data_IF_912583139739
#
_entry.id   IF_912583139739
#
_cell.length_a   1.000
_cell.length_b   1.000
_cell.length_c   1.000
_cell.angle_alpha   90.00
_cell.angle_beta   90.00
_cell.angle_gamma   90.00
#
_symmetry.space_group_name_H-M   'P 1'
#
loop_
_entity.id
_entity.type
_entity.pdbx_description
1 polymer ?
#
# COMPACT_ATOMS: atom_id res chain seq x y z
N UNK A 1 4.44 25.41 21.72
CA UNK A 1 3.92 24.06 20.31
C UNK A 1 4.55 22.95 20.96
N UNK A 2 4.37 21.88 21.08
CA UNK A 2 4.48 20.24 21.61
C UNK A 2 5.37 20.50 20.19
N UNK A 3 6.52 19.17 21.08
CA UNK A 3 7.70 19.10 19.48
C UNK A 3 7.19 18.25 18.63
N UNK A 4 6.01 17.56 18.66
CA UNK A 4 5.58 16.61 18.24
C UNK A 4 4.89 17.28 16.71
N UNK A 5 4.02 18.53 16.80
CA UNK A 5 3.44 19.28 16.40
C UNK A 5 4.14 20.20 15.09
N UNK A 6 5.66 20.41 15.50
CA UNK A 6 6.59 21.26 14.72
C UNK A 6 6.98 19.78 13.75
N UNK A 7 7.54 18.98 14.36
CA UNK A 7 8.05 17.70 13.57
C UNK A 7 6.74 17.47 12.40
N UNK A 8 5.53 17.45 12.82
CA UNK A 8 4.20 16.72 12.01
C UNK A 8 4.79 18.05 10.99
N UNK A 9 4.53 18.94 11.26
CA UNK A 9 4.18 20.40 10.09
C UNK A 9 5.53 20.33 9.36
N UNK A 10 6.78 19.89 9.89
CA UNK A 10 8.10 19.62 9.18
C UNK A 10 8.21 18.40 8.19
N UNK A 11 7.57 17.07 8.19
CA UNK A 11 6.96 16.38 7.84
C UNK A 11 6.25 16.68 6.33
N UNK A 12 4.84 17.01 6.43
CA UNK A 12 3.90 18.05 5.60
C UNK A 12 4.78 18.51 4.78
N UNK A 13 5.59 19.61 5.21
CA UNK A 13 6.64 20.54 4.10
C UNK A 13 7.26 19.75 3.19
N UNK A 14 8.18 19.20 3.80
CA UNK A 14 9.09 17.97 3.04
C UNK A 14 8.36 17.60 1.64
N UNK A 15 6.78 16.55 2.02
CA UNK A 15 6.37 16.18 1.51
C UNK A 15 5.72 17.06 0.13
N UNK A 16 5.26 17.82 0.99
CA UNK A 16 4.62 19.12 -0.57
C UNK A 16 6.02 19.67 -1.66
N UNK A 17 6.93 19.75 -0.68
CA UNK A 17 8.00 20.50 -1.23
C UNK A 17 9.13 19.42 -2.16
N UNK A 18 8.59 18.08 -1.58
CA UNK A 18 9.17 17.01 -3.01
C UNK A 18 8.38 16.13 -3.33
N UNK A 19 6.90 17.27 -3.58
CA UNK A 19 5.40 16.34 -4.63
C UNK A 19 5.51 14.81 -3.72
N UNK A 20 5.86 14.39 -2.73
CA UNK A 20 5.60 13.11 -2.28
C UNK A 20 4.41 12.35 -2.19
N UNK A 21 3.33 13.28 -1.98
CA UNK A 21 2.28 13.76 -1.55
C UNK A 21 1.22 13.47 -2.73
N UNK A 22 1.17 14.73 -3.62
CA UNK A 22 0.55 14.83 -4.98
C UNK A 22 1.41 13.57 -6.15
N UNK A 23 2.15 12.97 -6.29
CA UNK A 23 2.67 11.61 -6.94
C UNK A 23 1.55 10.56 -6.42
N UNK A 24 1.61 10.68 -4.97
CA UNK A 24 0.98 9.57 -4.90
C UNK A 24 -0.41 9.82 -5.15
N UNK A 25 -1.14 10.61 -5.04
CA UNK A 25 -2.09 11.27 -5.00
C UNK A 25 -2.68 10.86 -6.55
N UNK A 26 -2.00 11.61 -6.82
CA UNK A 26 -2.21 11.40 -8.69
C UNK A 26 -2.38 9.77 -9.29
N UNK A 27 -1.77 9.29 -8.75
CA UNK A 27 -1.33 8.46 -9.90
C UNK A 27 -2.53 7.08 -8.92
N UNK A 28 -2.95 7.14 -7.95
CA UNK A 28 -4.16 6.05 -7.26
C UNK A 28 -5.58 6.94 -7.32
N UNK A 29 -5.42 8.45 -7.73
CA UNK A 29 -6.58 8.34 -8.56
C UNK A 29 -6.42 7.85 -10.02
N UNK A 30 -5.39 8.01 -11.01
CA UNK A 30 -5.41 7.50 -11.50
C UNK A 30 -5.86 5.85 -12.10
N UNK A 31 -5.50 5.36 -11.16
CA UNK A 31 -5.40 3.91 -10.50
C UNK A 31 -7.33 3.81 -10.40
N UNK A 32 -7.45 4.59 -9.80
CA UNK A 32 -9.25 4.29 -9.62
C UNK A 32 -10.07 4.85 -10.99
N UNK A 33 -9.12 5.74 -11.64
CA UNK A 33 -9.82 5.91 -12.91
C UNK A 33 -10.02 4.77 -13.88
N UNK A 34 -8.81 4.22 -14.19
CA UNK A 34 -8.62 3.65 -15.23
C UNK A 34 -9.03 2.15 -14.85
N UNK A 35 -9.11 1.50 -13.72
CA UNK A 35 -8.97 0.26 -13.60
C UNK A 35 -11.28 -0.06 -13.68
N UNK A 36 -11.71 0.64 -13.39
CA UNK A 36 -13.50 0.72 -14.37
C UNK A 36 -13.49 1.01 -15.13
N UNK A 37 -12.69 2.10 -16.17
CA UNK A 37 -12.31 2.50 -17.29
C UNK A 37 -11.99 1.10 -18.66
N UNK A 38 -10.56 0.73 -17.63
CA UNK A 38 -10.60 -0.44 -18.06
C UNK A 38 -11.72 -2.05 -18.53
N UNK A 39 -11.97 -2.32 -17.40
CA UNK A 39 -13.29 -3.21 -17.02
C UNK A 39 -14.22 -3.34 -18.35
N UNK A 40 -14.46 -1.17 -18.39
CA UNK A 40 -15.62 -1.56 -19.76
C UNK A 40 -15.07 -1.44 -20.97
N UNK A 41 -13.64 -1.50 -21.51
CA UNK A 41 -13.24 -1.46 -22.65
C UNK A 41 -12.73 -2.79 -22.97
N UNK A 42 -12.82 -3.55 -21.82
CA UNK A 42 -12.33 -5.07 -22.23
C UNK A 42 -12.56 -5.75 -23.47
N UNK A 43 -14.53 -5.99 -23.47
CA UNK A 43 -14.90 -6.27 -24.34
C UNK A 43 -14.56 -6.08 -25.78
N UNK A 44 -14.63 -4.59 -25.77
CA UNK A 44 -14.19 -4.06 -27.40
C UNK A 44 -12.63 -4.59 -27.34
N UNK A 45 -11.76 -4.49 -26.75
CA UNK A 45 -10.66 -4.69 -27.32
C UNK A 45 -10.35 -5.98 -27.52
N UNK A 46 -11.22 -7.00 -26.83
CA UNK A 46 -11.25 -8.09 -27.40
C UNK A 46 -11.66 -9.18 -28.71
N UNK A 47 -13.10 -8.04 -28.76
CA UNK A 47 -13.07 -8.43 -30.25
C UNK A 47 -12.55 -8.42 -31.42
N UNK A 48 -11.93 -6.50 -31.00
CA UNK A 48 -11.08 -6.11 -31.89
C UNK A 48 -10.03 -7.42 -32.57
N UNK A 49 -9.49 -8.07 -31.69
CA UNK A 49 -8.18 -9.28 -31.17
C UNK A 49 -8.66 -10.18 -31.74
N UNK A 50 -10.26 -10.58 -31.64
CA UNK A 50 -10.54 -11.70 -32.38
C UNK A 50 -11.14 -12.08 -33.43
N UNK A 51 -11.88 -10.61 -33.92
CA UNK A 51 -12.16 -10.47 -35.26
C UNK A 51 -10.72 -10.52 -36.09
N UNK A 52 -9.94 -10.23 -35.84
CA UNK A 52 -8.63 -10.10 -36.81
C UNK A 52 -7.62 -11.37 -36.61
N UNK A 53 -7.81 -12.08 -35.50
CA UNK A 53 -7.58 -14.22 -35.49
C UNK A 53 -8.82 -14.40 -36.32
N UNK A 54 -9.61 -14.31 -36.79
CA UNK A 54 -10.61 -14.90 -37.48
C UNK A 54 -11.49 -16.13 -36.50
N UNK A 55 -11.60 -15.58 -34.95
CA UNK A 55 -11.95 -16.75 -34.14
C UNK A 55 -13.54 -15.68 -33.45
N UNK A 56 -14.49 -16.98 -33.37
CA UNK A 56 -15.97 -16.18 -33.48
C UNK A 56 -15.87 -16.17 -31.94
N UNK A 57 -16.00 -14.82 -31.28
CA UNK A 57 -15.78 -14.51 -29.75
C UNK A 57 -16.91 -13.79 -29.69
N UNK A 58 -17.65 -14.71 -28.24
CA UNK A 58 -18.95 -13.54 -27.32
C UNK A 58 -18.00 -13.33 -26.12
N UNK A 59 -17.97 -11.93 -25.76
CA UNK A 59 -17.72 -11.25 -24.66
C UNK A 59 -18.42 -11.70 -23.52
N UNK A 60 -18.11 -11.98 -22.55
CA UNK A 60 -18.59 -12.01 -21.32
C UNK A 60 -19.16 -10.89 -20.88
N UNK A 61 -20.35 -11.08 -20.44
CA UNK A 61 -20.97 -9.91 -19.40
C UNK A 61 -19.94 -8.83 -18.48
N UNK A 62 -19.76 -7.62 -18.60
CA UNK A 62 -19.04 -7.07 -17.91
C UNK A 62 -19.31 -6.59 -16.45
N UNK A 63 -19.16 -7.25 -15.60
CA UNK A 63 -19.88 -6.74 -14.27
C UNK A 63 -19.00 -5.65 -13.29
N UNK A 64 -19.63 -5.15 -12.34
CA UNK A 64 -18.72 -4.52 -11.26
C UNK A 64 -17.37 -4.70 -10.60
N UNK A 65 -17.65 -6.42 -10.30
CA UNK A 65 -16.34 -7.09 -9.65
C UNK A 65 -15.64 -7.06 -10.92
N UNK A 66 -15.32 -6.75 -12.10
CA UNK A 66 -14.58 -6.36 -12.72
C UNK A 66 -13.57 -5.43 -12.79
N UNK A 67 -14.36 -4.10 -12.46
CA UNK A 67 -13.94 -2.79 -12.29
C UNK A 67 -13.10 -3.29 -10.63
N UNK A 68 -13.46 -3.79 -9.93
CA UNK A 68 -12.69 -3.72 -8.80
C UNK A 68 -11.38 -4.91 -8.54
N UNK A 69 -11.78 -6.26 -9.47
CA UNK A 69 -10.69 -6.80 -9.56
C UNK A 69 -9.47 -6.45 -10.35
N UNK A 70 -9.83 -5.67 -10.95
CA UNK A 70 -8.76 -4.47 -11.49
C UNK A 70 -8.20 -3.47 -11.12
N UNK A 71 -8.98 -2.78 -9.78
CA UNK A 71 -8.27 -2.09 -9.15
C UNK A 71 -7.46 -2.67 -8.27
N UNK A 72 -7.78 -3.75 -7.28
CA UNK A 72 -7.28 -4.29 -6.50
C UNK A 72 -5.67 -5.20 -7.23
N UNK A 73 -5.72 -5.87 -8.74
CA UNK A 73 -4.99 -5.93 -9.60
C UNK A 73 -3.98 -4.67 -9.69
N UNK A 74 -4.11 -3.86 -10.05
CA UNK A 74 -3.52 -2.34 -10.47
C UNK A 74 -2.91 -1.90 -8.97
N UNK A 75 -3.46 -2.00 -8.08
CA UNK A 75 -3.04 -1.50 -6.75
C UNK A 75 -2.15 -2.06 -5.76
N UNK A 76 -1.91 -3.43 -6.31
CA UNK A 76 -1.21 -4.33 -6.04
C UNK A 76 0.14 -4.06 -7.05
N UNK A 77 0.19 -4.05 -7.98
CA UNK A 77 0.93 -3.88 -9.27
C UNK A 77 1.73 -3.07 -9.43
N UNK A 78 0.98 -1.98 -9.36
CA UNK A 78 1.90 -0.73 -9.38
C UNK A 78 1.78 0.00 -8.16
N UNK A 79 0.15 0.39 -7.50
CA UNK A 79 0.05 1.23 -6.64
C UNK A 79 1.14 1.21 -5.10
N UNK A 80 1.17 -0.27 -4.64
CA UNK A 80 1.99 -0.57 -3.74
C UNK A 80 3.15 -0.30 -3.89
N UNK A 81 3.99 -0.93 -5.11
CA UNK A 81 5.60 -0.37 -5.04
C UNK A 81 5.60 0.89 -5.78
N UNK A 82 4.48 1.50 -5.72
CA UNK A 82 5.17 2.97 -5.78
C UNK A 82 5.24 3.73 -4.56
N UNK A 83 4.29 3.12 -3.75
CA UNK A 83 4.10 3.74 -1.96
C UNK A 83 5.67 3.11 -1.71
N UNK A 84 6.34 1.90 -2.23
CA UNK A 84 7.20 1.46 -1.32
C UNK A 84 8.40 2.56 -1.95
N UNK A 85 8.71 2.37 -3.13
CA UNK A 85 9.46 3.22 -3.71
C UNK A 85 9.69 5.24 -3.10
N UNK A 86 8.33 5.86 -3.15
CA UNK A 86 8.29 6.99 -2.33
C UNK A 86 8.50 6.82 -0.40
N UNK A 87 8.27 5.92 -0.12
CA UNK A 87 8.34 6.13 1.34
C UNK A 87 9.98 4.96 1.57
N UNK A 88 10.62 4.54 0.45
CA UNK A 88 11.47 3.84 1.02
C UNK A 88 12.97 5.08 1.48
N UNK A 89 12.74 5.72 1.18
CA UNK A 89 13.67 7.43 1.44
C UNK A 89 13.65 8.11 2.42
N UNK A 90 12.88 7.65 3.16
CA UNK A 90 11.72 8.65 3.94
C UNK A 90 13.02 8.85 5.53
N UNK A 91 13.95 8.15 5.95
CA UNK A 91 14.34 7.97 7.01
C UNK A 91 15.99 7.63 6.51
N UNK A 92 15.94 7.58 5.00
CA UNK A 92 17.50 6.91 5.01
C UNK A 92 18.08 8.42 4.13
N UNK A 93 17.04 9.35 3.41
CA UNK A 93 17.53 10.87 2.81
C UNK A 93 18.16 11.20 4.38
N UNK A 94 17.35 11.12 5.70
CA UNK A 94 18.00 12.27 6.98
C UNK A 94 19.30 11.93 7.54
N UNK A 95 19.62 10.10 7.56
CA UNK A 95 20.94 10.00 7.46
C UNK A 95 22.18 10.36 6.72
N UNK A 96 21.98 10.68 5.27
CA UNK A 96 22.57 10.93 4.18
C UNK A 96 22.91 12.31 3.98
N UNK A 97 22.21 13.13 4.64
CA UNK A 97 22.00 14.40 5.40
C UNK A 97 22.37 15.26 6.46
N UNK A 98 22.55 14.20 7.06
CA UNK A 98 22.87 14.62 8.60
C UNK A 98 22.04 15.53 8.91
N UNK A 99 20.85 15.36 8.65
CA UNK A 99 19.71 16.05 9.20
C UNK A 99 19.07 15.35 10.26
N UNK A 100 19.47 14.59 10.70
CA UNK A 100 19.43 13.97 12.36
C UNK A 100 19.87 14.52 13.14
N UNK A 101 21.25 14.88 13.15
CA UNK A 101 21.90 15.72 14.13
C UNK A 101 21.60 16.93 14.28
N UNK A 102 20.91 17.94 13.42
CA UNK A 102 20.46 19.10 13.53
C UNK A 102 18.89 18.67 14.58
N UNK A 103 18.11 17.89 14.38
CA UNK A 103 17.34 17.60 15.07
C UNK A 103 17.38 17.37 16.84
N UNK A 104 18.37 16.46 16.29
CA UNK A 104 18.69 15.83 18.05
C UNK A 104 19.72 16.98 19.21
N UNK A 105 20.33 17.43 18.43
CA UNK A 105 21.34 18.98 19.07
C UNK A 105 19.88 19.74 19.58
N UNK A 106 18.77 20.13 19.27
CA UNK A 106 17.79 21.11 19.39
C UNK A 106 16.63 20.15 20.45
N UNK A 107 16.86 18.81 21.10
CA UNK A 107 16.72 18.42 22.66
C UNK A 107 15.35 17.59 21.94
N UNK A 108 15.19 17.08 20.55
CA UNK A 108 14.25 16.44 20.15
C UNK A 108 14.61 14.72 20.36
N UNK A 109 13.31 14.15 21.35
CA UNK A 109 13.31 13.19 21.71
C UNK A 109 13.41 12.02 20.22
N UNK A 110 14.31 10.84 20.11
CA UNK A 110 14.61 10.31 18.81
C UNK A 110 13.29 9.26 18.81
N UNK A 111 12.34 8.82 19.66
CA UNK A 111 11.09 8.27 19.85
C UNK A 111 10.18 9.08 18.97
N UNK A 112 10.06 10.81 19.09
CA UNK A 112 9.19 11.30 18.82
C UNK A 112 9.56 11.44 17.09
N UNK A 113 10.44 11.45 16.88
CA UNK A 113 10.83 11.80 14.92
C UNK A 113 10.18 10.24 14.54
N UNK A 114 10.37 8.88 15.35
CA UNK A 114 10.22 7.67 14.51
C UNK A 114 8.36 7.92 14.53
N UNK A 115 8.01 8.44 15.52
CA UNK A 115 6.27 8.42 15.45
C UNK A 115 5.77 9.44 14.53
N UNK A 116 6.59 10.39 14.88
CA UNK A 116 6.10 11.45 13.35
C UNK A 116 6.20 11.07 12.29
N UNK A 117 7.08 10.52 11.75
CA UNK A 117 7.60 10.01 10.18
C UNK A 117 6.78 8.59 10.21
N UNK A 118 6.13 8.12 11.11
CA UNK A 118 5.19 6.64 10.96
C UNK A 118 3.91 7.40 10.65
N UNK A 119 3.57 7.81 11.70
CA UNK A 119 2.36 8.83 11.60
C UNK A 119 2.09 9.40 10.28
N UNK A 120 2.83 10.03 9.58
CA UNK A 120 2.89 10.90 8.43
C UNK A 120 2.80 10.20 7.41
N UNK A 121 3.74 9.31 7.37
CA UNK A 121 3.60 8.64 6.70
C UNK A 121 1.97 6.91 6.38
N UNK A 122 1.61 6.96 7.14
CA UNK A 122 0.49 5.91 7.33
C UNK A 122 -1.01 7.38 6.98
N UNK A 123 -0.82 8.62 7.39
CA UNK A 123 -1.65 9.62 6.95
C UNK A 123 -1.91 9.70 5.39
N UNK A 124 -0.68 9.78 5.15
CA UNK A 124 -0.53 10.28 3.33
C UNK A 124 -0.88 8.54 2.68
N UNK A 125 -0.49 7.75 3.02
CA UNK A 125 -0.86 6.68 2.63
C UNK A 125 -2.40 6.23 2.69
N UNK A 126 -2.83 6.89 3.73
CA UNK A 126 -4.54 6.45 3.76
C UNK A 126 -4.93 7.56 2.76
N UNK A 127 -4.79 8.58 2.94
CA UNK A 127 -5.25 9.79 1.83
C UNK A 127 -5.11 9.07 0.60
N UNK A 128 -3.55 9.17 -0.02
CA UNK A 128 -3.63 8.68 -1.30
C UNK A 128 -4.31 7.71 -2.02
N UNK A 129 -4.57 6.87 -0.85
CA UNK A 129 -5.72 5.63 -1.48
C UNK A 129 -6.98 5.52 -1.26
N UNK A 130 -7.89 6.05 -0.22
CA UNK A 130 -8.62 6.41 -0.09
C UNK A 130 -9.20 7.42 -1.39
N UNK A 131 -8.72 7.87 -1.82
CA UNK A 131 -8.71 8.55 -3.08
C UNK A 131 -8.69 7.84 -4.16
N UNK A 132 -8.38 7.62 -4.35
CA UNK A 132 -8.21 6.31 -5.24
C UNK A 132 -9.76 5.10 -5.64
N UNK A 133 -9.52 4.92 -4.03
CA UNK A 133 -10.51 3.81 -3.72
C UNK A 133 -12.14 4.45 -4.00
N UNK A 134 -12.10 5.72 -3.60
CA UNK A 134 -13.51 6.27 -3.69
C UNK A 134 -13.62 6.95 -5.08
N UNK A 135 -12.60 6.86 -5.93
CA UNK A 135 -12.76 7.11 -7.28
C UNK A 135 -12.98 6.43 -8.01
N UNK A 136 -11.96 4.83 -7.39
CA UNK A 136 -12.66 3.52 -8.16
C UNK A 136 -14.37 3.11 -8.04
N UNK A 137 -14.78 3.39 -7.02
CA UNK A 137 -15.72 3.00 -5.99
C UNK A 137 -17.07 4.01 -6.86
N UNK A 138 -16.84 5.24 -6.92
CA UNK A 138 -17.80 6.16 -7.53
C UNK A 138 -18.34 6.15 -9.20
N UNK A 139 -16.92 5.41 -9.99
CA UNK A 139 -16.84 5.50 -11.33
C UNK A 139 -17.47 4.00 -11.55
N UNK A 140 -17.23 3.18 -10.76
CA UNK A 140 -18.08 1.47 -10.89
C UNK A 140 -19.65 1.59 -10.97
N UNK A 141 -19.70 2.63 -9.63
CA UNK A 141 -21.35 2.84 -9.33
C UNK A 141 -22.48 3.32 -10.10
N UNK A 142 -21.01 3.81 -11.03
CA UNK A 142 -21.73 5.19 -12.34
C UNK A 142 -22.47 4.25 -13.57
N UNK A 143 -21.65 3.16 -13.51
CA UNK A 143 -22.03 2.05 -15.02
C UNK A 143 -22.38 0.73 -14.94
N UNK A 144 -22.16 0.96 -13.49
CA UNK A 144 -22.95 -0.73 -12.45
C UNK A 144 -23.96 -0.63 -11.92
N UNK A 145 -24.93 -1.11 -11.89
CA UNK A 145 -25.99 -0.83 -10.81
C UNK A 145 -25.34 -2.35 -9.67
N UNK A 146 -24.51 -3.55 -9.63
CA UNK A 146 -24.53 -4.17 -8.76
C UNK A 146 -24.26 -4.33 -7.18
N UNK A 147 -25.43 -4.76 -6.54
CA UNK A 147 -24.97 -4.51 -5.20
C UNK A 147 -24.07 -6.16 -4.67
N UNK A 148 -22.37 -5.47 -4.45
CA UNK A 148 -21.55 -6.31 -3.65
C UNK A 148 -21.66 -6.17 -2.80
N UNK A 149 -21.40 -7.20 -1.74
CA UNK A 149 -21.23 -7.29 -0.60
C UNK A 149 -19.78 -6.84 0.01
N UNK A 150 -19.92 -6.78 1.61
CA UNK A 150 -18.65 -6.34 1.88
C UNK A 150 -17.22 -5.54 0.91
N UNK A 151 -17.34 -4.98 0.26
CA UNK A 151 -16.63 -3.47 -0.55
C UNK A 151 -15.76 -3.04 0.50
N UNK A 152 -15.74 -2.47 1.45
CA UNK A 152 -15.41 -1.52 2.34
C UNK A 152 -14.07 -2.35 2.88
N UNK A 153 -14.17 -3.79 3.53
CA UNK A 153 -13.16 -5.16 3.69
C UNK A 153 -12.57 -5.15 2.98
N UNK A 154 -13.22 -5.42 1.42
CA UNK A 154 -11.96 -5.57 0.61
C UNK A 154 -11.13 -4.29 0.57
N UNK A 155 -11.28 -3.27 0.69
CA UNK A 155 -10.25 -2.38 0.63
C UNK A 155 -10.00 -1.92 2.19
N UNK A 156 -10.49 -2.15 3.06
CA UNK A 156 -9.30 -2.47 4.22
C UNK A 156 -8.18 -3.28 4.25
N UNK A 157 -8.34 -4.38 3.44
CA UNK A 157 -7.34 -5.61 3.58
C UNK A 157 -6.16 -4.92 2.78
N UNK A 158 -6.13 -4.42 1.63
CA UNK A 158 -5.33 -3.83 0.45
C UNK A 158 -4.65 -3.09 1.86
N UNK A 159 -5.61 -1.55 2.49
CA UNK A 159 -4.75 -0.31 3.06
C UNK A 159 -4.14 -1.11 4.39
N UNK A 160 -4.42 -2.29 4.92
CA UNK A 160 -3.96 -3.34 6.07
C UNK A 160 -2.58 -3.20 5.40
N UNK A 161 -2.10 -3.83 4.43
CA UNK A 161 -1.10 -4.47 3.58
C UNK A 161 -0.27 -3.28 3.33
N UNK A 162 -0.45 -2.13 2.88
CA UNK A 162 -0.09 -1.00 2.67
C UNK A 162 0.82 -0.53 4.27
N UNK A 163 -0.12 -0.56 5.38
CA UNK A 163 0.84 -0.05 6.92
C UNK A 163 1.69 -1.25 6.87
N UNK A 164 1.70 -2.53 6.48
CA UNK A 164 2.77 -3.16 7.03
C UNK A 164 3.81 -3.49 6.25
N UNK A 165 3.84 -2.55 4.66
CA UNK A 165 5.00 -2.35 3.92
C UNK A 165 5.97 -1.23 4.94
N UNK A 166 4.83 0.08 5.44
CA UNK A 166 5.44 0.87 5.70
C UNK A 166 6.56 0.76 6.94
N UNK A 167 5.73 -0.51 7.84
CA UNK A 167 6.34 -0.44 8.88
C UNK A 167 7.62 -1.28 8.86
N UNK A 168 7.92 -2.17 7.65
CA UNK A 168 9.06 -2.61 7.15
C UNK A 168 9.59 -2.20 6.55
N UNK A 169 9.55 -0.78 6.04
CA UNK A 169 10.30 0.23 5.22
C UNK A 169 10.72 0.59 6.44
N UNK A 170 10.11 1.19 7.94
CA UNK A 170 10.54 1.72 8.65
C UNK A 170 11.79 1.35 9.84
N UNK A 171 11.59 -0.33 9.84
CA UNK A 171 12.56 -1.45 10.41
C UNK A 171 13.66 -1.23 9.31
N UNK A 172 13.72 -1.18 8.55
CA UNK A 172 14.95 -1.42 6.96
C UNK A 172 15.66 -0.07 7.11
N UNK A 173 14.98 0.97 7.45
CA UNK A 173 16.03 2.28 7.00
C UNK A 173 16.42 2.34 8.29
N UNK A 174 16.16 1.90 9.51
CA UNK A 174 16.55 2.28 10.55
C UNK A 174 18.05 1.16 10.95
N UNK A 175 18.43 0.28 9.90
CA UNK A 175 18.98 -1.00 9.99
C UNK A 175 20.16 -0.35 9.15
N UNK A 176 19.96 0.11 7.93
CA UNK A 176 20.63 0.19 6.68
C UNK A 176 20.88 1.52 6.55
N UNK A 177 20.30 2.46 7.84
CA UNK A 177 20.62 3.92 7.42
C UNK A 177 20.75 4.46 6.42
N UNK A 178 22.25 4.75 5.42
CA UNK A 178 21.99 5.51 4.33
C UNK A 178 21.91 4.54 2.76
N UNK A 179 21.40 3.32 3.46
CA UNK A 179 21.52 2.24 1.83
C UNK A 179 19.66 2.31 1.49
N UNK A 180 19.48 3.31 0.40
CA UNK A 180 18.21 3.05 0.22
C UNK A 180 17.64 1.71 -0.65
N UNK A 181 18.45 1.31 -1.40
CA UNK A 181 18.72 0.50 -1.88
C UNK A 181 18.91 -1.43 -1.10
N UNK A 182 19.15 -1.25 -0.15
CA UNK A 182 18.97 -2.10 1.33
C UNK A 182 17.85 -1.70 1.47
N UNK A 183 16.96 -1.24 1.35
CA UNK A 183 16.03 -0.67 2.22
C UNK A 183 14.58 -1.37 1.24
N UNK A 184 14.90 -1.23 -0.22
CA UNK A 184 13.58 -1.69 -1.05
C UNK A 184 14.09 -3.30 -1.29
N UNK A 185 15.69 -3.78 -1.44
CA UNK A 185 15.98 -5.10 -1.48
C UNK A 185 15.24 -5.85 -0.24
N UNK A 186 15.19 -5.26 1.04
CA UNK A 186 14.57 -5.93 1.94
C UNK A 186 12.77 -6.16 1.78
N UNK A 187 12.29 -4.76 1.38
CA UNK A 187 10.62 -5.00 1.26
C UNK A 187 10.60 -6.15 -0.18
N UNK A 188 11.49 -6.34 -0.96
CA UNK A 188 11.23 -7.07 -2.50
C UNK A 188 11.96 -8.45 -1.58
N UNK A 189 12.81 -8.93 -1.27
CA UNK A 189 12.86 -10.47 -0.53
C UNK A 189 11.99 -10.58 0.90
N UNK A 190 11.00 -9.83 1.20
CA UNK A 190 10.00 -10.49 2.38
C UNK A 190 8.83 -10.45 1.52
N UNK A 191 8.43 -9.97 0.37
CA UNK A 191 7.25 -10.09 -0.79
C UNK A 191 7.64 -11.16 -1.05
N UNK A 192 8.82 -11.45 -2.01
CA UNK A 192 9.23 -12.65 -2.50
C UNK A 192 8.82 -13.89 -1.37
N UNK A 193 9.49 -13.69 0.00
CA UNK A 193 9.41 -15.11 0.58
C UNK A 193 8.29 -15.28 0.45
N UNK A 194 7.15 -14.22 0.81
CA UNK A 194 5.83 -14.29 0.93
C UNK A 194 4.99 -14.97 -0.04
N UNK A 195 4.89 -14.54 -1.55
CA UNK A 195 5.01 -15.61 -3.05
C UNK A 195 5.58 -16.84 -2.65
N UNK A 196 6.36 -17.00 -2.44
CA UNK A 196 7.02 -18.20 -2.56
C UNK A 196 6.35 -19.41 -1.12
N UNK A 197 6.22 -18.67 -0.13
CA UNK A 197 5.47 -19.40 1.32
C UNK A 197 3.84 -19.75 0.86
N UNK A 198 3.70 -18.61 0.71
CA UNK A 198 2.09 -19.14 -0.39
C UNK A 198 1.54 -19.82 -1.37
N UNK A 199 2.84 -20.76 -1.26
CA UNK A 199 2.49 -21.98 -2.31
C UNK A 199 2.26 -23.02 -1.43
N UNK A 200 2.16 -22.89 -0.08
CA UNK A 200 2.17 -24.04 0.47
C UNK A 200 0.60 -23.61 1.41
N UNK A 201 -0.36 -24.21 0.87
CA UNK A 201 -1.32 -23.50 1.74
C UNK A 201 -2.06 -23.57 2.97
N UNK A 202 -1.48 -24.91 4.39
CA UNK A 202 -1.70 -24.18 5.11
C UNK A 202 -1.26 -22.97 6.23
N UNK A 203 0.01 -22.23 5.00
CA UNK A 203 0.33 -21.28 5.59
C UNK A 203 0.48 -19.91 4.91
N UNK A 204 -0.48 -20.47 3.70
CA UNK A 204 -1.38 -18.92 3.06
C UNK A 204 -1.72 -18.24 3.80
N UNK A 205 -2.88 -18.72 4.70
CA UNK A 205 -3.94 -17.80 5.57
C UNK A 205 -3.28 -17.20 6.40
N UNK A 206 -2.09 -17.88 6.77
CA UNK A 206 -1.85 -16.65 8.16
C UNK A 206 -0.67 -15.46 7.33
N UNK A 207 -0.35 -15.09 6.31
CA UNK A 207 0.79 -14.54 5.82
C UNK A 207 -0.01 -13.36 5.16
N UNK A 208 0.51 -11.92 5.10
CA UNK A 208 0.06 -10.55 4.99
C UNK A 208 -0.40 -10.74 3.26
N UNK A 209 0.26 -11.47 3.10
CA UNK A 209 0.05 -11.70 1.31
C UNK A 209 -1.32 -11.67 0.98
N UNK A 210 -1.80 -12.71 1.79
CA UNK A 210 -3.46 -13.22 1.31
C UNK A 210 -4.79 -12.28 1.73
N UNK A 211 -4.02 -11.08 2.30
CA UNK A 211 -4.81 -10.26 2.38
C UNK A 211 -5.30 -9.24 1.22
N UNK A 212 -4.26 -9.44 0.17
CA UNK A 212 -4.14 -8.69 -0.84
C UNK A 212 -4.48 -9.67 -2.29
N UNK A 213 -4.37 -11.09 -2.12
CA UNK A 213 -5.06 -11.67 -2.90
C UNK A 213 -6.50 -12.17 -2.64
N UNK A 214 -7.03 -12.14 -1.34
CA UNK A 214 -8.37 -12.81 -0.53
C UNK A 214 -9.13 -11.49 -1.22
N UNK A 215 -8.88 -10.27 -1.83
CA UNK A 215 -9.81 -8.99 -2.39
C UNK A 215 -10.57 -9.31 -2.83
N UNK A 216 -10.73 -10.15 -4.14
CA UNK A 216 -11.62 -10.83 -4.99
C UNK A 216 -12.42 -11.92 -4.64
N UNK A 217 -11.98 -12.64 -3.72
CA UNK A 217 -12.74 -13.83 -3.57
C UNK A 217 -13.69 -12.98 -2.50
N UNK A 218 -13.75 -12.12 -1.06
CA UNK A 218 -14.88 -11.13 -0.63
C UNK A 218 -15.92 -10.96 -1.08
N UNK A 219 -15.16 -10.33 -2.85
CA UNK A 219 -16.38 -9.89 -3.74
C UNK A 219 -17.19 -10.59 -4.00
N UNK A 220 -16.84 -11.51 -4.52
CA UNK A 220 -17.29 -12.77 -5.26
C UNK A 220 -18.76 -13.46 -3.86
N UNK A 221 -18.13 -13.21 -2.39
CA UNK A 221 -18.65 -14.06 -2.07
C UNK A 221 -18.61 -15.30 -1.47
N UNK A 222 -17.44 -15.92 -2.41
CA UNK A 222 -16.72 -16.76 -2.20
C UNK A 222 -15.79 -17.05 -0.52
N UNK A 223 -15.65 -16.29 -0.22
CA UNK A 223 -14.79 -15.86 1.14
C UNK A 223 -15.87 -15.24 1.99
N UNK A 224 -15.72 -15.95 3.51
CA UNK A 224 -16.65 -14.72 4.56
C UNK A 224 -15.73 -13.55 5.24
N UNK A 225 -15.67 -13.08 5.69
CA UNK A 225 -14.89 -11.75 6.95
C UNK A 225 -13.75 -13.17 7.89
N UNK A 226 -14.81 -13.98 8.05
CA UNK A 226 -13.83 -14.98 9.20
C UNK A 226 -12.95 -15.39 8.31
N UNK A 227 -12.53 -15.83 7.26
CA UNK A 227 -11.55 -16.21 6.86
C UNK A 227 -10.35 -15.48 6.57
N UNK A 228 -10.43 -13.81 6.67
CA UNK A 228 -9.45 -13.47 6.28
C UNK A 228 -9.04 -13.14 7.44
N UNK A 229 -9.44 -12.78 8.93
CA UNK A 229 -9.52 -12.01 9.93
C UNK A 229 -8.31 -12.76 10.82
N UNK A 230 -7.84 -14.21 10.76
CA UNK A 230 -6.25 -14.53 11.41
C UNK A 230 -4.97 -13.57 10.15
N UNK A 231 -5.50 -13.09 8.53
CA UNK A 231 -4.14 -12.76 8.25
C UNK A 231 -4.32 -11.29 8.63
N UNK A 232 -5.65 -10.54 8.83
CA UNK A 232 -5.43 -9.37 9.21
C UNK A 232 -4.90 -9.00 10.27
N UNK A 233 -5.23 -9.92 11.41
CA UNK A 233 -4.41 -9.78 12.77
C UNK A 233 -3.09 -9.76 13.29
N UNK A 234 -2.43 -10.92 12.52
CA UNK A 234 -1.27 -11.30 12.04
C UNK A 234 -0.89 -9.73 11.50
N UNK A 235 -1.09 -9.97 10.76
CA UNK A 235 -0.50 -8.25 9.68
C UNK A 235 -0.43 -7.49 10.47
N UNK A 236 -1.83 -6.88 11.52
CA UNK A 236 -1.70 -5.48 12.25
C UNK A 236 -0.43 -5.94 13.88
N UNK A 237 -0.46 -6.89 14.13
CA UNK A 237 0.57 -7.19 15.17
C UNK A 237 1.84 -7.57 15.00
N UNK A 238 2.26 -7.88 13.60
CA UNK A 238 3.51 -8.04 13.09
C UNK A 238 4.37 -6.38 12.73
N UNK A 239 3.22 -6.19 11.89
CA UNK A 239 3.20 -4.42 11.58
C UNK A 239 3.92 -3.20 12.70
N UNK A 240 2.89 -3.27 14.14
CA UNK A 240 3.24 -3.31 15.48
C UNK A 240 4.26 -3.22 15.70
N UNK A 241 4.33 -4.82 15.68
CA UNK A 241 6.24 -5.21 16.29
C UNK A 241 7.24 -4.27 15.54
N UNK A 242 7.24 -4.63 14.38
CA UNK A 242 8.52 -4.02 13.36
C UNK A 242 8.27 -2.59 13.56
N UNK A 243 7.10 -1.89 13.56
CA UNK A 243 7.41 -0.60 14.00
C UNK A 243 7.70 -0.38 15.14
N UNK A 244 7.85 -0.70 16.45
CA UNK A 244 8.17 -1.18 17.91
C UNK A 244 10.36 -1.22 17.30
N UNK A 245 10.17 -2.45 17.48
CA UNK A 245 11.56 -3.02 16.97
C UNK A 245 12.16 -1.69 16.06
N UNK A 246 11.84 -1.04 15.13
CA UNK A 246 12.34 0.23 14.39
C UNK A 246 12.82 1.07 15.14
N UNK A 247 11.51 1.61 16.44
CA UNK A 247 12.15 2.37 17.11
C UNK A 247 12.91 2.18 18.25
N UNK A 248 13.53 0.91 18.33
CA UNK A 248 13.82 0.54 19.53
C UNK A 248 15.68 0.78 18.28
N UNK A 249 15.70 0.08 17.69
CA UNK A 249 16.72 0.31 16.37
C UNK A 249 17.58 1.63 16.38
N UNK A 250 16.25 2.27 15.55
CA UNK A 250 16.99 4.08 15.96
C UNK A 250 17.09 4.33 17.33
N UNK A 251 16.93 4.17 18.13
CA UNK A 251 17.32 4.61 19.87
C UNK A 251 18.65 4.17 19.90
N UNK A 252 18.97 2.89 19.59
CA UNK A 252 20.27 2.90 19.53
C UNK A 252 21.28 3.08 18.56
N UNK A 253 21.01 3.60 17.36
CA UNK A 253 21.77 4.07 16.33
C UNK A 253 22.23 5.68 16.81
N UNK A 254 23.51 5.15 16.71
CA UNK A 254 24.96 5.85 16.82
C UNK A 254 24.72 7.25 15.58
N UNK A 255 24.42 8.49 16.03
CA UNK A 255 23.58 9.71 14.90
C UNK A 255 24.84 10.75 15.21
#
# INVERSE_FOLDING_TARGET
MNQLSALFKKEIMESVRNFKLFVLLTVFIIIGIISPLTALLMPDIMELVMEDARISFEPPPVAALDAYTQFFGNMNQLGLPILVIITGSILTNEFSRNTLVNLLTKGLRRHNVMLVKFSYTVLMWTAAYAAGAVTAYLYTIYYWDDELENILVAFSLTWVYGIFLISIIMLSSAIFRTSFLGVLFTVLSVVILMIITSIYPPAAEYLPQYLITSNAGLLTGEMIVSDVLPALLITAAVSILMFLLSTAVFNKAEI
#
